data_IF_377624471599
#
_entry.id   IF_377624471599
#
_cell.length_a   1.000
_cell.length_b   1.000
_cell.length_c   1.000
_cell.angle_alpha   90.00
_cell.angle_beta   90.00
_cell.angle_gamma   90.00
#
_symmetry.space_group_name_H-M   'P 1'
#
loop_
_entity.id
_entity.type
_entity.pdbx_description
1 polymer ?
#
# COMPACT_ATOMS: atom_id res chain seq x y z
N UNK A 1 -3.26 -25.28 -3.53
CA UNK A 1 -2.75 -24.22 -3.02
C UNK A 1 -3.26 -23.36 -1.95
N UNK A 2 -2.12 -23.38 -0.94
CA UNK A 2 -2.28 -22.10 0.11
C UNK A 2 -1.63 -21.03 0.07
N UNK A 3 -2.12 -19.64 -0.15
CA UNK A 3 -1.08 -18.67 -0.09
C UNK A 3 -1.31 -17.86 1.51
N UNK A 4 0.62 -17.56 1.88
CA UNK A 4 0.39 -16.93 2.47
C UNK A 4 1.04 -15.47 2.71
N UNK A 5 0.08 -14.70 3.08
CA UNK A 5 0.69 -13.12 3.26
C UNK A 5 1.40 -12.65 4.44
N UNK A 6 2.58 -11.95 4.32
CA UNK A 6 3.11 -11.27 5.79
C UNK A 6 2.16 -10.29 5.87
N UNK A 7 1.44 -10.15 7.84
CA UNK A 7 1.26 -9.08 7.97
C UNK A 7 1.96 -8.40 9.26
N UNK A 8 2.10 -7.25 9.28
CA UNK A 8 2.90 -6.66 10.11
C UNK A 8 2.01 -6.99 11.56
N UNK A 9 2.50 -7.13 12.89
CA UNK A 9 2.45 -7.24 13.82
C UNK A 9 0.96 -6.35 14.30
N UNK A 10 0.85 -5.82 13.86
CA UNK A 10 -0.06 -4.54 14.55
C UNK A 10 -1.78 -4.92 13.59
N UNK A 11 -1.78 -5.63 13.04
CA UNK A 11 -3.46 -5.78 11.81
C UNK A 11 -4.69 -6.45 13.04
N UNK A 12 -5.11 -5.44 13.17
CA UNK A 12 -5.80 -5.25 14.23
C UNK A 12 -7.48 -5.68 14.61
N UNK A 13 -8.19 -6.57 13.62
CA UNK A 13 -9.12 -6.67 13.31
C UNK A 13 -9.62 -8.28 12.70
N UNK A 14 -8.84 -9.10 11.67
CA UNK A 14 -8.26 -10.38 11.31
C UNK A 14 -7.21 -10.37 10.86
N UNK A 15 -6.70 -11.59 10.85
CA UNK A 15 -5.62 -12.11 10.03
C UNK A 15 -6.75 -12.74 8.79
N UNK A 16 -7.46 -11.95 7.96
CA UNK A 16 -8.09 -12.36 6.71
C UNK A 16 -7.93 -11.78 5.49
N UNK A 17 -8.24 -12.53 4.33
CA UNK A 17 -8.12 -11.67 3.15
C UNK A 17 -8.66 -9.98 2.72
N UNK A 18 -9.89 -9.61 3.43
CA UNK A 18 -10.06 -8.27 3.74
C UNK A 18 -9.79 -7.19 4.19
N UNK A 19 -8.56 -7.68 5.73
CA UNK A 19 -7.67 -6.70 5.42
C UNK A 19 -5.83 -6.70 5.86
N UNK A 20 -6.11 -7.53 4.24
CA UNK A 20 -4.87 -7.82 4.49
C UNK A 20 -4.11 -6.46 3.12
N UNK A 21 -3.63 -5.38 4.06
CA UNK A 21 -3.14 -4.49 3.29
C UNK A 21 -1.90 -4.41 3.34
N UNK A 22 -1.32 -3.85 2.34
CA UNK A 22 0.61 -3.43 1.77
C UNK A 22 1.00 -1.97 1.48
N UNK A 23 2.07 -1.84 1.92
CA UNK A 23 2.48 -0.75 2.21
C UNK A 23 4.24 -0.95 2.50
N UNK A 24 5.38 -0.02 2.03
CA UNK A 24 6.55 0.20 2.41
C UNK A 24 6.70 -0.74 3.56
N UNK A 25 8.17 -1.16 3.20
CA UNK A 25 8.68 -1.75 4.62
C UNK A 25 9.19 -0.21 5.59
N UNK A 26 8.58 -0.52 7.28
CA UNK A 26 9.13 0.16 8.07
C UNK A 26 8.19 1.67 7.80
N UNK A 27 6.35 1.78 6.81
CA UNK A 27 5.83 2.47 6.78
C UNK A 27 5.06 2.82 8.31
N UNK A 28 4.34 3.80 8.81
CA UNK A 28 3.48 4.14 10.00
C UNK A 28 2.58 3.50 9.30
N UNK A 29 1.53 3.24 9.85
CA UNK A 29 0.54 2.70 9.54
C UNK A 29 -0.93 3.84 10.27
N UNK A 30 -2.39 3.82 9.42
CA UNK A 30 -3.68 3.79 10.28
C UNK A 30 -3.80 3.25 11.40
N UNK A 31 -4.59 2.99 12.51
CA UNK A 31 -5.05 2.11 13.30
C UNK A 31 -5.59 1.11 13.08
N UNK A 32 -6.43 1.24 12.14
CA UNK A 32 -7.24 0.14 11.05
C UNK A 32 -6.23 -0.37 10.23
N UNK A 33 -5.37 -0.13 9.82
CA UNK A 33 -4.40 -0.82 8.60
C UNK A 33 -4.72 -0.29 7.35
N UNK A 34 -5.60 0.11 6.93
CA UNK A 34 -5.95 0.61 5.95
C UNK A 34 -5.26 1.91 4.73
N UNK A 35 -4.44 2.55 5.44
CA UNK A 35 -3.65 3.22 5.08
C UNK A 35 -2.66 3.50 5.47
N UNK A 36 -1.39 3.77 5.09
CA UNK A 36 -0.08 3.91 4.66
C UNK A 36 0.73 5.77 5.08
N UNK A 37 1.49 5.93 5.67
CA UNK A 37 1.90 7.32 5.80
C UNK A 37 2.75 7.43 4.07
N UNK A 38 2.66 8.46 3.78
CA UNK A 38 2.39 8.93 2.57
C UNK A 38 4.74 9.42 2.36
N UNK A 39 4.80 8.14 1.43
CA UNK A 39 6.50 8.49 1.35
C UNK A 39 7.01 9.73 0.94
N UNK A 40 5.91 10.32 -0.15
CA UNK A 40 6.28 11.43 -1.11
C UNK A 40 6.55 12.92 0.40
N UNK A 41 5.63 12.61 1.03
CA UNK A 41 5.87 13.49 2.15
C UNK A 41 5.97 13.59 3.51
N UNK A 42 6.53 12.63 3.62
CA UNK A 42 6.80 11.85 5.32
C UNK A 42 5.77 12.01 5.92
N UNK A 43 4.55 12.00 5.50
CA UNK A 43 3.28 12.12 6.30
C UNK A 43 3.07 13.50 6.37
N UNK A 44 3.54 14.43 6.31
CA UNK A 44 3.17 15.73 6.87
C UNK A 44 1.85 16.58 5.69
N UNK A 45 2.25 15.87 4.38
CA UNK A 45 0.51 16.57 3.57
C UNK A 45 1.44 17.26 2.55
N UNK A 46 2.80 18.24 3.01
CA UNK A 46 3.20 19.13 2.27
C UNK A 46 4.07 19.13 1.26
N UNK A 47 3.85 19.56 0.17
CA UNK A 47 4.70 19.29 -1.17
C UNK A 47 4.31 20.62 -1.95
N UNK A 48 4.79 20.55 -3.03
CA UNK A 48 4.14 21.41 -4.37
C UNK A 48 3.85 20.58 -5.08
N UNK A 49 2.97 20.57 -5.83
CA UNK A 49 2.12 20.20 -7.10
C UNK A 49 1.65 21.12 -7.72
N UNK A 50 1.71 20.77 -9.39
CA UNK A 50 0.87 21.63 -10.18
C UNK A 50 0.04 22.33 -10.15
N UNK A 51 -1.17 23.38 -10.59
CA UNK A 51 -2.09 23.55 -9.85
C UNK A 51 -3.33 22.56 -11.31
N UNK A 52 -4.19 21.66 -10.64
CA UNK A 52 -4.46 21.05 -11.47
C UNK A 52 -5.72 21.81 -12.62
N UNK A 53 -5.71 22.67 -12.46
CA UNK A 53 -6.84 23.99 -13.07
C UNK A 53 -6.03 24.68 -14.31
N UNK A 54 -4.64 25.44 -13.65
CA UNK A 54 -4.25 26.32 -14.78
C UNK A 54 -2.93 25.07 -15.38
N UNK A 55 -2.43 23.62 -14.78
CA UNK A 55 -0.90 23.35 -14.51
C UNK A 55 0.22 23.96 -15.05
N UNK A 56 0.30 25.14 -13.92
CA UNK A 56 1.58 25.91 -14.43
C UNK A 56 1.30 26.58 -15.20
N UNK A 57 0.37 27.11 -16.35
CA UNK A 57 0.40 27.88 -17.34
C UNK A 57 -0.75 28.73 -17.08
N UNK A 58 0.28 30.24 -16.91
CA UNK A 58 -0.95 31.24 -16.84
C UNK A 58 -1.73 31.28 -15.49
N UNK A 59 -0.81 31.33 -14.48
CA UNK A 59 -1.20 31.52 -13.23
C UNK A 59 -2.29 32.34 -12.51
N UNK A 60 -2.12 33.94 -13.07
CA UNK A 60 -2.24 34.97 -12.51
C UNK A 60 -3.34 35.73 -12.38
N UNK A 61 -4.89 34.33 -12.83
CA UNK A 61 -6.06 35.06 -12.88
C UNK A 61 -6.27 33.11 -12.73
N UNK A 62 -5.69 32.41 -11.79
CA UNK A 62 -6.47 30.92 -11.63
C UNK A 62 -6.61 30.89 -10.00
N UNK A 63 -8.00 31.44 -9.84
CA UNK A 63 -8.51 31.48 -8.00
C UNK A 63 -8.20 30.17 -7.35
N UNK A 64 -7.62 29.17 -7.95
CA UNK A 64 -7.25 27.99 -7.13
C UNK A 64 -5.83 27.64 -6.46
N UNK A 65 -4.66 28.50 -7.34
CA UNK A 65 -3.85 28.33 -7.00
C UNK A 65 -3.27 29.95 -6.39
N UNK A 66 -4.86 31.17 -6.65
CA UNK A 66 -3.98 32.34 -6.17
C UNK A 66 -3.31 33.14 -7.22
N UNK A 67 -2.59 32.25 -8.35
CA UNK A 67 -1.51 33.24 -8.76
C UNK A 67 -0.33 32.31 -8.91
N UNK A 68 -0.31 31.26 -8.44
CA UNK A 68 0.94 30.53 -7.64
C UNK A 68 1.09 29.58 -8.86
N UNK A 69 0.62 29.26 -9.24
CA UNK A 69 0.66 28.20 -10.40
C UNK A 69 0.94 26.65 -10.17
N UNK A 70 1.13 26.82 -8.78
CA UNK A 70 0.83 25.32 -7.99
C UNK A 70 0.10 25.02 -6.42
N UNK A 71 -0.07 24.37 -6.21
CA UNK A 71 -0.34 23.94 -4.80
C UNK A 71 -0.07 23.37 -3.82
N UNK A 72 0.17 24.01 -2.36
CA UNK A 72 1.33 23.33 -0.98
C UNK A 72 1.12 22.24 -0.60
N UNK A 73 0.52 21.05 -1.10
CA UNK A 73 0.03 20.05 -1.19
C UNK A 73 1.49 18.51 -1.55
N UNK A 74 1.14 17.90 -1.10
CA UNK A 74 1.93 16.77 -1.94
C UNK A 74 1.25 16.20 -2.90
N UNK A 75 1.62 15.84 -4.10
CA UNK A 75 1.33 15.51 -5.21
C UNK A 75 0.78 13.90 -4.48
N UNK A 76 1.62 13.00 -3.93
CA UNK A 76 1.20 11.68 -4.06
C UNK A 76 0.22 11.60 -2.95
N UNK A 77 -0.17 12.10 -2.00
CA UNK A 77 -1.21 12.46 -1.02
C UNK A 77 -2.18 13.55 -1.19
N UNK A 78 -1.77 14.28 -2.11
CA UNK A 78 -3.10 14.91 -2.23
C UNK A 78 -3.13 16.33 -0.79
N UNK A 79 -2.19 16.24 -0.18
CA UNK A 79 -2.75 16.83 1.30
C UNK A 79 -2.77 16.22 2.58
N UNK A 80 -2.83 14.94 2.56
CA UNK A 80 -3.39 14.36 3.32
C UNK A 80 -2.04 13.93 4.38
N UNK A 81 -1.20 13.42 3.79
CA UNK A 81 0.06 13.08 4.43
C UNK A 81 -0.06 11.51 4.72
N UNK A 82 -1.33 10.82 4.17
CA UNK A 82 -1.65 9.39 4.13
C UNK A 82 -2.18 8.66 2.62
N UNK A 83 -1.79 7.41 2.22
CA UNK A 83 -1.87 6.99 0.87
C UNK A 83 -2.88 5.91 1.68
N UNK A 84 -3.71 5.46 0.74
CA UNK A 84 -4.60 4.50 1.04
C UNK A 84 -4.20 3.28 0.05
N UNK A 85 -4.15 2.36 1.19
CA UNK A 85 -3.51 0.88 0.60
C UNK A 85 -4.52 0.12 0.03
N UNK A 86 -4.62 0.22 -1.14
CA UNK A 86 -5.51 -0.81 -2.20
C UNK A 86 -4.88 -2.73 -1.67
N UNK A 87 -6.01 -3.29 -1.47
CA UNK A 87 -5.68 -4.55 -1.33
C UNK A 87 -5.26 -5.22 -2.03
N UNK A 88 -4.10 -5.46 -2.56
CA UNK A 88 -3.36 -6.16 -3.44
C UNK A 88 -2.91 -4.76 -5.09
N UNK A 89 -2.53 -4.04 -4.58
CA UNK A 89 -2.12 -3.22 -5.23
C UNK A 89 -0.58 -3.75 -5.86
N UNK A 90 -0.14 -2.92 -6.89
CA UNK A 90 1.35 -3.57 -7.81
C UNK A 90 2.39 -3.47 -7.05
N UNK A 91 2.34 -2.51 -5.81
CA UNK A 91 3.38 -1.97 -5.38
C UNK A 91 4.07 -3.15 -3.84
N UNK A 92 3.03 -3.87 -3.50
CA UNK A 92 3.15 -5.40 -2.99
C UNK A 92 3.53 -6.48 -3.66
N UNK A 93 4.79 -7.30 -3.13
CA UNK A 93 5.19 -7.98 -4.03
C UNK A 93 4.45 -9.21 -3.26
N UNK A 94 3.87 -10.53 -4.24
CA UNK A 94 3.61 -11.62 -3.39
C UNK A 94 4.52 -12.50 -3.82
N UNK A 95 4.83 -13.40 -2.70
CA UNK A 95 5.63 -14.87 -2.69
C UNK A 95 5.30 -15.97 -2.78
N UNK A 96 5.33 -16.89 -3.76
CA UNK A 96 5.28 -17.99 -3.70
C UNK A 96 6.70 -19.00 -3.42
N UNK A 97 6.20 -19.47 -2.54
CA UNK A 97 7.83 -20.34 -1.56
C UNK A 97 7.17 -22.20 -1.54
N UNK A 98 8.27 -22.83 -1.53
CA UNK A 98 8.15 -24.36 -0.67
C UNK A 98 8.53 -23.87 0.92
N UNK A 99 7.40 -25.01 1.44
CA UNK A 99 7.96 -24.45 2.85
C UNK A 99 7.69 -26.15 3.58
N UNK A 100 7.72 -26.26 4.60
CA UNK A 100 7.05 -27.49 5.90
C UNK A 100 6.55 -26.96 6.34
N UNK A 101 5.20 -27.59 7.03
CA UNK A 101 4.21 -27.30 7.59
C UNK A 101 4.51 -27.62 9.34
N UNK A 102 4.87 -26.78 10.19
CA UNK A 102 5.80 -26.84 11.56
C UNK A 102 4.66 -27.07 12.85
N UNK A 103 3.41 -26.71 12.06
CA UNK A 103 2.05 -26.94 13.27
C UNK A 103 0.63 -26.08 12.49
N UNK A 104 0.11 -25.70 13.65
CA UNK A 104 -0.97 -25.01 13.63
C UNK A 104 -0.78 -23.60 14.43
N UNK A 105 -1.05 -22.84 13.62
CA UNK A 105 -1.28 -21.23 14.35
C UNK A 105 -2.35 -20.92 15.84
N UNK A 106 -2.53 -19.63 15.63
CA UNK A 106 -3.42 -19.12 16.96
C UNK A 106 -4.99 -19.41 16.40
N UNK A 107 -5.22 -19.40 15.14
CA UNK A 107 -5.98 -19.09 14.28
C UNK A 107 -6.89 -20.47 13.88
N UNK A 108 -6.06 -21.67 14.26
CA UNK A 108 -6.14 -22.75 13.56
C UNK A 108 -5.65 -23.06 12.40
N UNK A 109 -5.20 -22.02 11.71
CA UNK A 109 -4.67 -22.18 10.25
C UNK A 109 -2.99 -22.89 10.44
N UNK A 110 -2.54 -23.80 9.23
CA UNK A 110 -1.22 -24.20 9.14
C UNK A 110 0.02 -23.32 9.53
N UNK A 111 0.62 -23.39 9.76
CA UNK A 111 2.10 -22.90 10.38
C UNK A 111 3.08 -23.81 9.64
N UNK A 112 3.22 -22.71 8.55
CA UNK A 112 4.51 -23.05 7.73
C UNK A 112 5.90 -22.53 7.90
N UNK A 113 7.15 -22.96 7.62
CA UNK A 113 8.27 -22.39 7.55
C UNK A 113 9.20 -22.54 6.17
N UNK A 114 9.00 -21.29 5.58
CA UNK A 114 9.48 -21.51 3.83
C UNK A 114 11.08 -22.03 3.97
N UNK A 115 11.29 -22.89 3.44
CA UNK A 115 12.38 -23.40 2.48
C UNK A 115 13.19 -22.87 1.27
N UNK A 116 12.50 -22.42 0.26
CA UNK A 116 12.71 -21.55 -0.91
C UNK A 116 11.83 -21.17 -1.43
N UNK A 117 12.01 -19.93 -2.17
CA UNK A 117 10.66 -19.07 -2.95
C UNK A 117 10.88 -19.52 -4.36
N UNK A 118 9.90 -19.74 -4.57
CA UNK A 118 9.31 -20.34 -5.92
C UNK A 118 8.90 -19.58 -6.86
N UNK A 119 8.69 -17.94 -6.45
CA UNK A 119 8.59 -17.38 -7.77
C UNK A 119 8.19 -16.24 -6.84
N UNK A 120 8.27 -14.39 -7.46
CA UNK A 120 7.78 -13.55 -6.77
C UNK A 120 6.66 -12.64 -8.16
N UNK A 121 5.61 -12.50 -7.36
CA UNK A 121 4.93 -11.63 -9.03
C UNK A 121 4.25 -10.42 -8.10
N UNK A 122 3.45 -9.61 -8.95
CA UNK A 122 2.90 -8.84 -9.01
C UNK A 122 1.26 -9.25 -8.21
N UNK A 123 0.39 -8.52 -7.24
CA UNK A 123 -0.81 -8.82 -7.33
C UNK A 123 -1.65 -8.98 -8.17
N UNK A 124 -1.24 -8.53 -9.36
CA UNK A 124 -2.16 -8.54 -10.56
C UNK A 124 -1.91 -9.57 -11.41
N UNK A 125 -0.67 -10.16 -11.48
CA UNK A 125 -0.13 -11.64 -12.21
C UNK A 125 -0.87 -12.36 -11.18
N UNK A 126 -0.96 -12.43 -9.90
CA UNK A 126 -1.44 -13.38 -8.76
C UNK A 126 -3.05 -13.84 -9.19
N UNK A 127 -3.71 -12.53 -8.84
CA UNK A 127 -5.23 -12.51 -9.34
C UNK A 127 -5.40 -13.05 -10.59
N UNK A 128 -4.90 -13.04 -11.68
CA UNK A 128 -4.93 -13.48 -13.12
C UNK A 128 -4.46 -15.29 -13.06
N UNK A 129 -3.30 -15.46 -12.33
CA UNK A 129 -3.64 -17.22 -12.28
C UNK A 129 -4.16 -17.64 -11.81
N UNK A 130 -5.12 -16.68 -9.82
CA UNK A 130 -6.43 -17.67 -9.48
C UNK A 130 -7.35 -17.86 -9.90
N UNK A 131 -8.08 -17.35 -11.52
CA UNK A 131 -9.42 -17.13 -12.09
C UNK A 131 -8.92 -18.47 -13.20
N UNK A 132 -7.84 -19.32 -13.19
CA UNK A 132 -7.58 -20.70 -14.09
C UNK A 132 -7.88 -21.57 -13.51
#
# INVERSE_FOLDING_TARGET
MTFFRWHGEHVPLCFCADHAWSGLWGSAWTEDGSRTRCPGCDGTGEGWRDCPRCHGDDPDDCERCGGDGGLPECEVCEGEGWQDCEPGDDWGQVIEFDGEVTGTGFDDEPTVVPTSVVRTMTWREFKRSANT
#
